data_IF_426565474502
#
_entry.id   IF_426565474502
#
_cell.length_a   1.000
_cell.length_b   1.000
_cell.length_c   1.000
_cell.angle_alpha   90.00
_cell.angle_beta   90.00
_cell.angle_gamma   90.00
#
_symmetry.space_group_name_H-M   'P 1'
#
loop_
_entity.id
_entity.type
_entity.pdbx_description
1 polymer ?
#
# COMPACT_ATOMS: atom_id res chain seq x y z
N UNK A 1 2.09 26.32 -2.67
CA UNK A 1 1.82 25.09 -3.56
C UNK A 1 2.08 23.67 -3.43
N UNK A 2 1.16 22.88 -3.28
CA UNK A 2 1.74 21.36 -2.72
C UNK A 2 2.15 21.05 -4.08
N UNK A 3 3.46 20.07 -3.68
CA UNK A 3 4.09 19.36 -5.22
C UNK A 3 4.00 18.06 -4.74
N UNK A 4 3.38 17.34 -5.80
CA UNK A 4 2.90 15.63 -5.78
C UNK A 4 3.72 14.97 -6.52
N UNK A 5 4.51 13.68 -5.99
CA UNK A 5 4.62 13.05 -6.71
C UNK A 5 3.55 11.58 -6.67
N UNK A 6 3.53 11.39 -7.87
CA UNK A 6 2.01 10.20 -8.19
C UNK A 6 3.14 9.07 -8.54
N UNK A 7 2.95 7.82 -7.64
CA UNK A 7 3.56 6.65 -8.01
C UNK A 7 2.66 5.61 -8.03
N UNK A 8 2.13 5.19 -9.80
CA UNK A 8 1.16 3.81 -9.69
C UNK A 8 1.91 3.22 -10.86
N UNK A 9 1.68 2.07 -11.00
CA UNK A 9 2.50 1.22 -12.52
C UNK A 9 1.10 1.83 -13.54
N UNK A 10 -0.14 1.68 -13.25
CA UNK A 10 -1.03 2.36 -14.31
C UNK A 10 -1.08 3.60 -14.52
N UNK A 11 -1.00 3.88 -16.10
CA UNK A 11 -0.94 4.85 -16.69
C UNK A 11 -1.69 5.56 -16.69
N UNK A 12 -3.39 4.58 -17.16
CA UNK A 12 -4.28 5.54 -17.04
C UNK A 12 -4.75 5.59 -15.35
N UNK A 13 -4.49 5.51 -14.18
CA UNK A 13 -4.87 5.94 -13.68
C UNK A 13 -3.62 7.65 -12.95
N UNK A 14 -2.78 7.25 -13.18
CA UNK A 14 -1.87 8.51 -12.82
C UNK A 14 -2.02 9.57 -14.01
N UNK A 15 -2.99 9.42 -15.08
CA UNK A 15 -3.72 10.63 -15.95
C UNK A 15 -4.63 11.07 -15.27
N UNK A 16 -5.96 10.18 -14.46
CA UNK A 16 -7.28 10.15 -13.90
C UNK A 16 -6.85 10.98 -12.68
N UNK A 17 -5.62 10.64 -12.06
CA UNK A 17 -5.28 11.11 -10.82
C UNK A 17 -4.64 12.77 -11.42
N UNK A 18 -3.91 13.33 -12.19
CA UNK A 18 -3.56 14.26 -12.67
C UNK A 18 -4.80 15.33 -12.95
N UNK A 19 -5.90 14.86 -14.03
CA UNK A 19 -6.85 15.88 -14.53
C UNK A 19 -7.61 15.69 -12.90
N UNK A 20 -7.95 15.00 -12.27
CA UNK A 20 -8.67 15.52 -10.74
C UNK A 20 -7.51 16.47 -10.41
N UNK A 21 -6.44 16.76 -10.34
CA UNK A 21 -5.71 17.69 -9.24
C UNK A 21 -5.48 19.06 -10.15
N UNK A 22 -5.97 18.99 -11.47
CA UNK A 22 -5.46 20.06 -12.67
C UNK A 22 -6.43 21.22 -12.40
N UNK A 23 -7.38 21.31 -11.61
CA UNK A 23 -8.53 22.46 -11.40
C UNK A 23 -8.66 23.02 -9.92
N UNK A 24 -7.09 22.12 -9.08
CA UNK A 24 -7.14 22.46 -7.61
C UNK A 24 -6.42 23.90 -7.75
N UNK A 25 -5.79 24.50 -8.37
CA UNK A 25 -5.22 25.69 -8.46
C UNK A 25 -4.05 25.73 -7.40
N UNK A 26 -3.94 24.92 -6.16
CA UNK A 26 -2.92 24.48 -5.13
C UNK A 26 -1.89 23.75 -5.29
N UNK A 27 -2.53 22.29 -5.64
CA UNK A 27 -1.83 21.56 -5.94
C UNK A 27 -1.28 20.99 -7.51
N UNK A 28 0.23 20.69 -7.48
CA UNK A 28 0.56 20.28 -8.59
C UNK A 28 1.37 19.18 -8.74
N UNK A 29 1.31 18.33 -9.62
CA UNK A 29 2.01 17.09 -9.97
C UNK A 29 3.67 17.57 -10.43
N UNK A 30 4.38 17.03 -9.59
CA UNK A 30 5.56 17.72 -9.61
C UNK A 30 6.64 16.20 -10.47
N UNK A 31 6.29 14.84 -10.55
CA UNK A 31 6.47 14.01 -11.12
C UNK A 31 5.49 12.48 -11.16
N UNK A 32 6.01 11.93 -12.12
CA UNK A 32 5.29 10.40 -11.97
C UNK A 32 6.11 9.42 -11.51
N UNK A 33 6.16 8.42 -11.28
CA UNK A 33 7.06 6.61 -10.76
C UNK A 33 6.19 5.74 -11.59
N UNK A 34 6.43 5.19 -12.06
CA UNK A 34 5.67 3.51 -12.33
C UNK A 34 6.07 2.11 -12.08
N UNK A 35 6.90 2.33 -11.00
CA UNK A 35 7.77 1.85 -9.77
C UNK A 35 8.40 2.23 -8.79
N UNK A 36 8.45 1.26 -7.59
CA UNK A 36 8.92 1.97 -6.80
C UNK A 36 10.65 2.35 -6.40
N UNK A 37 11.60 1.31 -7.27
CA UNK A 37 13.13 2.16 -7.56
C UNK A 37 13.14 3.53 -8.42
N UNK A 38 12.35 3.80 -9.53
CA UNK A 38 11.82 5.18 -9.79
C UNK A 38 11.44 6.43 -8.60
N UNK A 39 10.15 6.19 -8.12
CA UNK A 39 10.02 6.64 -7.09
C UNK A 39 10.74 7.12 -5.65
N UNK A 40 11.55 6.22 -5.33
CA UNK A 40 12.92 6.65 -4.39
C UNK A 40 13.41 7.44 -5.67
N UNK A 41 14.10 7.19 -6.49
CA UNK A 41 15.16 7.75 -6.75
C UNK A 41 14.24 9.29 -6.99
N UNK A 42 13.45 9.74 -7.54
CA UNK A 42 12.50 11.22 -7.77
C UNK A 42 12.89 11.42 -6.19
N UNK A 43 12.11 11.24 -5.30
CA UNK A 43 12.44 11.45 -3.91
C UNK A 43 13.74 12.48 -3.72
N UNK A 44 14.87 11.48 -4.01
CA UNK A 44 16.33 12.00 -3.72
C UNK A 44 16.94 12.90 -4.03
N UNK A 45 16.34 12.94 -5.74
CA UNK A 45 16.80 14.10 -6.63
C UNK A 45 15.91 15.31 -6.24
N UNK A 46 14.57 15.31 -6.16
CA UNK A 46 13.78 15.96 -5.39
C UNK A 46 14.31 16.89 -4.49
N UNK A 47 15.18 16.14 -3.75
CA UNK A 47 15.28 16.85 -1.71
C UNK A 47 16.83 17.12 -1.99
N UNK A 48 17.42 17.40 -3.03
CA UNK A 48 18.92 17.64 -3.19
C UNK A 48 18.63 19.20 -4.01
N UNK A 49 17.67 19.36 -4.79
CA UNK A 49 17.48 20.56 -5.55
C UNK A 49 16.97 21.34 -4.86
N UNK A 50 17.45 22.72 -5.04
CA UNK A 50 17.26 24.04 -4.12
C UNK A 50 15.58 24.26 -4.64
N UNK A 51 14.96 24.35 -2.75
CA UNK A 51 13.96 25.29 -2.83
C UNK A 51 12.38 24.37 -3.47
N UNK A 52 12.25 23.64 -4.11
CA UNK A 52 11.14 23.22 -4.86
C UNK A 52 10.65 21.45 -4.50
N UNK A 53 10.95 20.76 -3.21
CA UNK A 53 10.86 19.59 -3.10
C UNK A 53 9.41 18.90 -3.40
N UNK A 54 9.33 17.54 -3.36
CA UNK A 54 8.17 17.13 -3.29
C UNK A 54 7.46 17.19 -2.13
N UNK A 55 6.54 17.63 -1.62
CA UNK A 55 5.79 17.96 -0.76
C UNK A 55 4.68 16.77 -0.16
N UNK A 56 4.29 15.98 -0.70
CA UNK A 56 3.65 14.78 -0.78
C UNK A 56 4.10 13.84 -1.77
N UNK A 57 3.97 12.33 -1.53
CA UNK A 57 3.84 11.35 -2.61
C UNK A 57 2.37 10.70 -2.19
N UNK A 58 2.06 10.59 -3.59
CA UNK A 58 0.70 9.79 -3.62
C UNK A 58 1.34 8.32 -4.08
N UNK A 59 1.18 7.18 -3.21
CA UNK A 59 1.69 5.91 -3.28
C UNK A 59 0.91 4.32 -3.55
N UNK A 60 0.82 3.96 -5.08
CA UNK A 60 0.07 2.62 -5.07
C UNK A 60 0.86 1.35 -3.50
N UNK A 61 0.09 0.91 -3.70
CA UNK A 61 0.20 -0.11 -3.15
C UNK A 61 0.82 -1.56 -3.82
N UNK A 62 -0.04 -1.40 -5.22
CA UNK A 62 0.34 -2.72 -5.97
C UNK A 62 0.83 -2.65 -7.18
N UNK A 63 2.56 -2.19 -6.41
CA UNK A 63 3.47 -1.80 -8.18
C UNK A 63 4.73 -2.96 -8.16
N UNK A 64 5.23 -2.76 -9.61
CA UNK A 64 5.65 -4.05 -10.03
C UNK A 64 7.36 -4.14 -9.40
N UNK A 65 8.12 -4.84 -9.52
CA UNK A 65 9.25 -5.45 -8.70
C UNK A 65 9.75 -4.52 -7.02
N UNK A 66 8.86 -3.37 -6.76
CA UNK A 66 8.95 -3.70 -5.24
C UNK A 66 7.62 -2.77 -4.82
N UNK A 67 6.98 -3.76 -3.55
CA UNK A 67 5.98 -3.09 -3.27
C UNK A 67 5.74 -1.80 -2.40
N UNK A 68 4.76 -0.91 -2.40
CA UNK A 68 4.35 0.38 -2.15
C UNK A 68 4.70 0.67 -1.00
N UNK A 69 4.35 -0.72 -0.13
CA UNK A 69 5.14 -0.48 1.46
C UNK A 69 6.43 -0.74 1.57
N UNK A 70 6.55 -1.97 0.85
CA UNK A 70 8.27 -1.69 1.31
C UNK A 70 9.12 -0.25 0.97
N UNK A 71 8.21 0.59 -0.48
CA UNK A 71 8.95 1.85 -1.05
C UNK A 71 8.60 2.78 0.62
N UNK A 72 7.43 2.97 0.58
CA UNK A 72 7.15 3.64 2.56
C UNK A 72 7.63 3.33 3.54
N UNK A 73 8.62 2.50 3.66
CA UNK A 73 9.32 1.87 4.52
C UNK A 73 10.86 2.73 4.60
N UNK A 74 10.97 2.34 3.33
CA UNK A 74 12.60 2.99 2.73
C UNK A 74 11.98 4.36 2.56
N UNK A 75 11.28 5.22 2.64
CA UNK A 75 11.04 6.32 2.10
C UNK A 75 10.66 7.31 4.17
N UNK A 76 10.10 6.34 4.50
CA UNK A 76 10.24 6.90 6.17
C UNK A 76 11.33 6.75 7.10
N UNK A 77 12.36 5.93 6.84
CA UNK A 77 13.77 5.79 6.98
C UNK A 77 14.82 6.90 6.49
N UNK A 78 14.74 7.18 5.47
CA UNK A 78 15.32 8.21 4.57
C UNK A 78 14.86 9.48 4.91
N UNK A 79 13.47 10.12 4.75
CA UNK A 79 12.78 11.11 4.53
C UNK A 79 11.71 10.88 5.47
N UNK A 80 11.75 11.09 6.96
CA UNK A 80 10.78 10.71 7.85
C UNK A 80 9.78 12.05 8.03
N UNK A 81 10.07 12.69 7.73
CA UNK A 81 9.52 14.11 7.73
C UNK A 81 8.08 14.03 6.22
N UNK A 82 8.43 13.56 5.10
CA UNK A 82 7.90 13.31 4.01
C UNK A 82 6.61 12.58 4.29
N UNK A 83 5.36 13.49 4.08
CA UNK A 83 4.24 12.28 4.27
C UNK A 83 4.03 11.68 2.48
N UNK A 84 3.44 10.84 3.04
CA UNK A 84 3.13 9.69 2.29
C UNK A 84 1.67 8.79 2.32
N UNK A 85 0.65 9.38 1.14
CA UNK A 85 -0.28 9.15 1.16
C UNK A 85 -0.92 8.06 0.36
N UNK A 86 -0.81 6.58 0.91
CA UNK A 86 -1.40 5.41 0.34
C UNK A 86 -2.43 5.60 -0.41
N UNK A 87 -2.04 4.92 -2.05
CA UNK A 87 -3.69 4.83 -2.28
C UNK A 87 -3.80 3.10 -2.96
N UNK A 88 -5.04 2.88 -2.53
CA UNK A 88 -5.15 1.26 -3.18
C UNK A 88 -6.54 1.27 -3.59
N UNK A 89 -6.84 0.08 -4.70
CA UNK A 89 -7.65 0.20 -5.39
C UNK A 89 -8.83 -1.04 -4.21
N UNK A 90 -8.43 -1.86 -3.33
CA UNK A 90 -8.79 -2.33 -2.41
C UNK A 90 -9.39 -1.52 -1.06
N UNK A 91 -10.57 -2.09 -0.97
CA UNK A 91 -11.08 -1.66 0.97
C UNK A 91 -10.98 -2.48 1.56
N UNK A 92 -10.09 -3.12 1.67
CA UNK A 92 -9.17 -3.96 2.64
C UNK A 92 -8.55 -2.70 3.72
N UNK A 93 -9.01 -2.75 4.50
CA UNK A 93 -9.03 -2.27 6.23
C UNK A 93 -7.40 -2.64 6.47
N UNK A 94 -7.28 -3.86 6.49
CA UNK A 94 -5.86 -4.23 6.89
C UNK A 94 -4.70 -3.84 6.17
N UNK A 95 -5.03 -3.23 5.00
CA UNK A 95 -3.75 -2.56 4.21
C UNK A 95 -3.91 -1.58 5.00
N UNK A 96 -4.72 -0.68 5.39
CA UNK A 96 -4.81 0.89 6.18
C UNK A 96 -4.56 0.74 7.36
N UNK A 97 -4.46 0.06 8.46
CA UNK A 97 -3.81 -0.20 9.22
C UNK A 97 -2.29 -0.25 9.58
N UNK A 98 -1.45 -1.42 8.25
CA UNK A 98 -0.22 -1.78 8.30
C UNK A 98 0.21 -0.61 7.08
N UNK A 99 -0.23 0.54 6.81
CA UNK A 99 0.54 1.31 6.12
C UNK A 99 0.88 2.50 6.79
N UNK A 100 -0.36 2.83 7.64
CA UNK A 100 -0.42 3.68 8.85
C UNK A 100 0.14 3.23 10.39
N UNK A 101 0.78 2.17 10.32
CA UNK A 101 1.80 1.33 11.29
C UNK A 101 3.30 1.79 10.87
N UNK A 102 2.81 1.32 9.31
CA UNK A 102 4.62 1.95 8.76
C UNK A 102 4.76 3.30 8.68
N UNK A 103 4.27 4.04 8.82
CA UNK A 103 3.88 5.52 9.18
C UNK A 103 3.81 6.58 7.59
N UNK A 104 2.21 5.92 6.79
CA UNK A 104 2.13 6.82 6.09
C UNK A 104 1.16 8.08 6.80
N UNK A 105 1.17 8.99 5.99
CA UNK A 105 -0.03 9.70 6.73
C UNK A 105 -0.83 9.77 6.24
N UNK A 106 -1.60 8.76 5.71
CA UNK A 106 -2.98 8.52 5.36
C UNK A 106 -3.43 7.36 3.95
N UNK A 107 -4.36 6.97 4.40
CA UNK A 107 -4.84 5.57 3.10
C UNK A 107 -5.92 6.37 2.52
N UNK A 108 -6.29 6.04 0.92
CA UNK A 108 -7.43 6.57 0.32
C UNK A 108 -7.31 5.65 -0.25
N UNK A 109 -8.81 5.27 -0.87
CA UNK A 109 -9.28 4.54 -2.30
C UNK A 109 -9.38 5.30 -3.26
N UNK A 110 -8.40 4.34 -4.32
CA UNK A 110 -8.58 4.94 -6.04
C UNK A 110 -9.72 5.30 -6.66
N UNK A 111 -10.64 5.02 -6.05
CA UNK A 111 -12.16 5.29 -6.47
C UNK A 111 -12.54 6.61 -5.60
N UNK A 112 -11.66 7.33 -4.92
CA UNK A 112 -11.79 8.29 -4.30
C UNK A 112 -12.24 9.05 -5.36
N UNK A 113 -13.10 10.67 -4.65
CA UNK A 113 -13.32 11.47 -6.08
C UNK A 113 -12.35 12.75 -6.08
N UNK A 114 -12.35 13.88 -6.84
CA UNK A 114 -11.59 15.27 -6.87
C UNK A 114 -11.39 16.06 -5.57
N UNK A 115 -12.54 16.15 -5.01
CA UNK A 115 -12.44 16.49 -3.76
C UNK A 115 -11.71 16.35 -2.45
N UNK A 116 -11.78 14.71 -2.06
CA UNK A 116 -11.59 13.34 -1.20
C UNK A 116 -10.05 13.87 -1.67
N UNK A 117 -9.81 13.47 -2.77
CA UNK A 117 -8.21 13.44 -3.01
C UNK A 117 -7.67 14.62 -2.48
N UNK A 118 -7.86 15.84 -3.07
CA UNK A 118 -7.32 17.23 -2.77
C UNK A 118 -7.56 17.10 -1.68
N UNK A 119 -8.47 17.08 -0.49
CA UNK A 119 -8.57 17.16 1.05
C UNK A 119 -7.77 16.31 1.60
N UNK A 120 -7.57 15.10 0.92
CA UNK A 120 -6.31 14.03 1.64
C UNK A 120 -4.97 14.91 1.40
N UNK A 121 -5.13 14.59 0.43
CA UNK A 121 -3.31 15.80 -0.07
C UNK A 121 -3.22 16.69 0.74
N UNK A 122 -4.33 18.11 0.86
CA UNK A 122 -3.88 19.35 1.34
C UNK A 122 -3.75 18.75 3.27
N UNK A 123 -4.45 18.00 3.81
CA UNK A 123 -4.26 17.53 5.28
C UNK A 123 -3.28 16.69 5.42
N UNK A 124 -2.61 16.01 4.75
CA UNK A 124 -1.16 15.76 4.65
C UNK A 124 -0.17 16.58 4.24
N UNK A 125 -0.39 17.53 3.71
CA UNK A 125 0.72 18.52 3.46
C UNK A 125 1.11 19.05 4.51
N UNK A 126 -0.28 19.15 5.36
CA UNK A 126 -0.42 20.21 6.43
C UNK A 126 0.25 19.64 8.13
N UNK A 127 0.81 18.28 7.77
CA UNK A 127 1.47 17.23 8.66
C UNK A 127 0.26 16.84 9.67
N UNK A 128 -0.45 16.91 8.92
CA UNK A 128 -1.97 16.02 9.84
C UNK A 128 -2.48 14.42 9.12
N UNK A 129 -2.84 13.34 9.44
CA UNK A 129 -3.50 12.39 9.45
C UNK A 129 -4.62 12.08 8.93
N UNK A 130 -4.68 11.68 7.27
CA UNK A 130 -5.90 11.54 6.45
C UNK A 130 -6.27 9.88 6.82
N UNK A 131 -7.59 9.88 7.55
CA UNK A 131 -8.07 8.53 7.96
C UNK A 131 -9.91 8.64 7.69
N UNK A 132 -9.95 7.51 6.88
CA UNK A 132 -11.66 7.39 6.78
C UNK A 132 -12.17 6.72 8.26
N UNK A 133 -13.48 7.32 8.62
CA UNK A 133 -13.93 6.63 9.98
C UNK A 133 -14.04 5.30 10.20
N UNK A 134 -13.79 4.08 8.93
CA UNK A 134 -14.24 2.73 9.23
C UNK A 134 -12.59 2.66 9.76
N UNK A 135 -11.48 2.92 9.02
CA UNK A 135 -10.00 2.54 9.15
C UNK A 135 -9.76 3.45 10.75
N UNK A 136 -10.37 4.35 10.99
CA UNK A 136 -10.04 4.97 12.46
C UNK A 136 -10.77 3.83 13.59
N UNK A 137 -12.08 2.69 12.99
CA UNK A 137 -12.29 2.14 14.41
C UNK A 137 -11.52 0.97 14.19
N UNK A 138 -11.05 0.40 12.71
CA UNK A 138 -10.43 -0.73 12.95
C UNK A 138 -8.84 -0.53 13.86
N UNK A 139 -8.11 0.51 12.99
CA UNK A 139 -7.32 1.02 14.32
C UNK A 139 -7.39 1.26 16.17
N UNK A 140 -8.43 1.33 16.52
CA UNK A 140 -8.59 1.43 17.30
C UNK A 140 -9.03 0.67 18.25
N UNK A 141 -9.80 -0.66 17.32
CA UNK A 141 -9.68 -1.76 17.73
C UNK A 141 -8.18 -3.11 18.12
N UNK A 142 -7.23 -2.65 16.76
CA UNK A 142 -6.18 -3.38 16.73
C UNK A 142 -5.28 -2.47 17.82
N UNK A 143 -5.29 -1.34 18.39
CA UNK A 143 -4.79 -0.79 19.30
C UNK A 143 -5.03 -1.48 20.94
N UNK A 144 -6.64 -1.31 20.97
CA UNK A 144 -7.65 -1.51 22.24
C UNK A 144 -7.38 -3.36 22.32
N UNK A 145 -6.63 -3.89 21.47
CA UNK A 145 -6.30 -5.24 21.71
C UNK A 145 -4.74 -5.10 22.30
N UNK A 146 -4.02 -4.16 22.04
CA UNK A 146 -2.54 -4.07 22.36
C UNK A 146 -1.61 -3.18 23.11
N UNK A 147 -2.20 -2.48 24.19
CA UNK A 147 -2.23 -2.44 25.08
C UNK A 147 -1.24 -2.94 26.16
N UNK A 148 -0.18 -3.64 25.48
CA UNK A 148 0.56 -4.41 26.92
C UNK A 148 1.71 -5.62 25.94
N UNK A 149 1.45 -5.32 24.83
CA UNK A 149 2.03 -6.68 23.94
C UNK A 149 3.16 -6.40 22.88
N UNK A 150 4.31 -6.62 24.23
CA UNK A 150 6.27 -7.14 23.14
C UNK A 150 5.37 -7.82 22.23
N UNK A 151 5.71 -7.63 20.97
CA UNK A 151 6.04 -8.56 19.51
C UNK A 151 5.66 -9.80 20.49
N UNK A 152 4.19 -10.37 20.18
CA UNK A 152 3.96 -11.58 21.03
C UNK A 152 3.85 -12.44 19.66
N UNK A 153 4.19 -13.63 19.87
CA UNK A 153 3.74 -15.01 19.08
C UNK A 153 2.64 -14.86 18.59
N UNK A 154 1.19 -14.37 18.99
CA UNK A 154 0.24 -14.24 18.43
C UNK A 154 0.14 -13.03 17.09
N UNK A 155 0.69 -13.07 16.75
CA UNK A 155 0.47 -11.53 15.15
C UNK A 155 -0.11 -12.73 14.64
N UNK A 156 -0.95 -12.34 13.77
CA UNK A 156 -1.85 -13.51 12.78
C UNK A 156 -0.95 -13.61 11.48
N UNK A 157 -0.72 -14.90 11.31
CA UNK A 157 0.36 -15.00 10.31
C UNK A 157 0.15 -14.40 8.86
N UNK A 158 -0.92 -14.62 8.54
CA UNK A 158 -0.96 -12.93 7.42
C UNK A 158 -0.53 -12.45 7.25
N UNK A 159 -0.27 -11.36 8.71
CA UNK A 159 0.03 -9.95 8.89
C UNK A 159 1.99 -10.00 8.74
N UNK A 160 2.01 -11.08 8.69
CA UNK A 160 3.85 -11.09 8.26
C UNK A 160 4.39 -11.39 6.51
N UNK A 161 3.06 -11.49 6.07
CA UNK A 161 3.17 -11.82 4.08
C UNK A 161 3.28 -10.06 4.03
N UNK A 162 4.36 -10.13 2.75
CA UNK A 162 4.28 -9.09 2.06
C UNK A 162 2.96 -8.86 1.27
N UNK A 163 2.92 -7.48 0.77
CA UNK A 163 1.25 -7.27 -0.18
C UNK A 163 1.68 -8.24 -1.23
N UNK A 164 2.41 -8.57 -2.00
CA UNK A 164 2.44 -9.34 -3.26
C UNK A 164 2.37 -11.03 -2.56
N UNK A 165 2.84 -11.43 -1.50
CA UNK A 165 2.92 -12.40 -0.80
C UNK A 165 1.37 -12.84 -0.27
N UNK A 166 0.95 -11.72 0.19
CA UNK A 166 -0.87 -11.86 0.63
C UNK A 166 -1.64 -11.85 -0.59
N UNK A 167 -1.40 -10.84 -1.91
CA UNK A 167 -1.85 -11.18 -3.44
C UNK A 167 -1.84 -12.47 -3.63
N UNK A 168 -1.06 -13.21 -3.42
CA UNK A 168 -0.96 -14.42 -4.31
C UNK A 168 -1.62 -15.57 -2.94
N UNK A 169 -1.53 -15.38 -1.94
CA UNK A 169 -2.17 -16.31 -0.67
C UNK A 169 -3.97 -16.29 -1.03
N UNK A 170 -4.34 -14.81 -1.06
CA UNK A 170 -5.66 -14.56 -1.33
C UNK A 170 -5.92 -15.90 -2.27
N UNK A 171 -5.44 -15.35 -3.88
CA UNK A 171 -5.54 -16.04 -4.88
C UNK A 171 -5.69 -17.84 -4.62
N UNK A 172 -4.52 -18.48 -4.16
CA UNK A 172 -4.41 -19.59 -3.36
C UNK A 172 -5.29 -20.49 -2.43
N UNK A 173 -6.01 -19.27 -1.80
CA UNK A 173 -7.00 -19.79 -0.79
C UNK A 173 -8.32 -19.89 -1.53
N UNK A 174 -8.26 -19.11 -2.27
CA UNK A 174 -9.54 -19.37 -2.91
C UNK A 174 -9.84 -20.45 -4.73
N UNK A 175 -8.62 -21.38 -4.50
CA UNK A 175 -8.29 -22.16 -5.13
C UNK A 175 -7.44 -21.88 -6.46
N UNK A 176 -6.87 -20.92 -7.04
CA UNK A 176 -6.72 -20.39 -8.04
C UNK A 176 -5.12 -21.30 -8.65
N UNK A 177 -4.71 -21.96 -9.50
CA UNK A 177 -3.53 -22.28 -9.78
C UNK A 177 -2.42 -21.15 -10.21
N UNK A 178 -1.30 -22.20 -10.09
CA UNK A 178 -0.18 -20.99 -9.83
C UNK A 178 -0.24 -20.27 -11.26
N UNK A 179 -0.61 -20.95 -12.25
CA UNK A 179 -0.76 -20.67 -14.42
C UNK A 179 -1.64 -19.43 -13.95
N UNK A 180 -3.28 -19.66 -13.39
CA UNK A 180 -4.03 -18.11 -13.73
C UNK A 180 -4.17 -17.20 -12.42
N UNK A 181 -2.92 -17.67 -11.23
CA UNK A 181 -2.57 -16.29 -10.44
C UNK A 181 -1.40 -15.70 -11.24
N UNK A 182 -0.15 -16.22 -11.80
CA UNK A 182 0.36 -14.93 -12.98
C UNK A 182 -0.06 -14.73 -14.28
N UNK A 183 -0.81 -14.88 -14.61
CA UNK A 183 -1.93 -14.05 -15.63
C UNK A 183 -2.35 -13.18 -14.76
N UNK A 184 -2.67 -13.77 -14.31
CA UNK A 184 -4.09 -12.09 -13.36
C UNK A 184 -3.35 -11.33 -12.80
N UNK A 185 -2.17 -11.57 -11.97
CA UNK A 185 -1.00 -10.28 -11.51
C UNK A 185 0.08 -10.18 -12.73
N UNK A 186 -0.22 -10.70 -13.54
CA UNK A 186 0.54 -10.36 -14.77
C UNK A 186 2.73 -10.73 -14.48
N UNK A 187 2.67 -11.94 -13.78
CA UNK A 187 3.89 -12.20 -13.33
C UNK A 187 3.80 -13.60 -13.88
N UNK A 188 5.57 -14.26 -13.65
CA UNK A 188 5.81 -14.98 -14.14
C UNK A 188 5.40 -16.79 -13.69
N UNK A 189 5.36 -17.60 -13.83
CA UNK A 189 4.51 -18.92 -12.68
C UNK A 189 5.91 -19.36 -12.13
N UNK A 190 6.90 -18.87 -12.83
CA UNK A 190 8.66 -18.95 -11.55
C UNK A 190 8.00 -18.12 -10.37
N UNK A 191 7.48 -17.11 -10.63
CA UNK A 191 7.61 -15.87 -9.40
C UNK A 191 6.51 -16.00 -8.93
N UNK A 192 5.05 -16.64 -9.21
CA UNK A 192 4.20 -16.94 -8.47
C UNK A 192 4.48 -18.26 -7.61
N UNK A 193 5.22 -19.34 -8.04
CA UNK A 193 5.82 -20.34 -7.05
C UNK A 193 6.78 -19.91 -6.00
N UNK A 194 7.46 -19.12 -6.23
CA UNK A 194 8.90 -18.61 -5.29
C UNK A 194 7.60 -18.07 -4.44
N UNK A 195 6.90 -17.02 -4.68
CA UNK A 195 5.86 -16.58 -3.38
C UNK A 195 5.08 -17.53 -2.57
N UNK A 196 4.52 -18.65 -3.35
CA UNK A 196 4.07 -19.64 -2.74
C UNK A 196 5.39 -20.20 -1.73
N UNK A 197 5.68 -20.51 -2.27
CA UNK A 197 7.50 -21.57 -1.41
C UNK A 197 7.24 -20.60 -0.29
N UNK A 198 7.44 -19.18 -0.17
CA UNK A 198 7.28 -18.04 1.00
C UNK A 198 6.39 -17.71 1.94
N UNK A 199 4.66 -17.96 1.41
CA UNK A 199 3.74 -18.06 1.50
C UNK A 199 3.70 -19.01 3.06
N UNK A 200 3.95 -20.24 2.27
CA UNK A 200 3.71 -21.67 3.03
C UNK A 200 5.14 -21.70 4.55
N UNK A 201 6.47 -20.87 4.28
CA UNK A 201 7.28 -20.94 5.35
C UNK A 201 6.98 -19.93 6.37
N UNK A 202 5.96 -19.05 5.92
CA UNK A 202 5.56 -17.98 6.60
C UNK A 202 4.74 -18.04 7.48
N UNK A 203 4.00 -18.88 7.00
CA UNK A 203 2.44 -19.30 7.35
C UNK A 203 2.50 -20.81 8.45
N UNK A 204 3.44 -21.19 8.41
CA UNK A 204 3.54 -22.62 8.80
C UNK A 204 2.63 -23.73 8.19
N UNK A 205 1.99 -23.10 6.73
CA UNK A 205 1.03 -24.16 6.16
C UNK A 205 1.94 -25.21 5.60
N UNK A 206 1.52 -27.06 5.20
CA UNK A 206 2.25 -27.30 4.69
C UNK A 206 1.54 -27.49 3.38
N UNK A 207 0.82 -26.92 3.10
CA UNK A 207 -0.40 -27.12 1.41
C UNK A 207 -1.02 -25.91 1.38
N UNK A 208 -1.81 -25.79 0.07
CA UNK A 208 -2.97 -24.76 -0.11
C UNK A 208 -3.88 -24.78 0.53
N UNK A 209 -4.48 -25.84 0.44
CA UNK A 209 -5.69 -26.59 1.13
C UNK A 209 -5.74 -25.97 3.48
N UNK A 210 -4.49 -26.07 3.60
CA UNK A 210 -4.35 -25.68 4.99
C UNK A 210 -4.31 -23.89 5.02
N UNK A 211 -4.07 -23.33 3.59
CA UNK A 211 -3.75 -21.75 3.76
C UNK A 211 -5.52 -21.55 3.74
N UNK A 212 -6.43 -22.37 2.74
CA UNK A 212 -7.58 -21.84 2.38
C UNK A 212 -8.21 -22.10 3.79
N UNK A 213 -7.93 -23.08 4.89
CA UNK A 213 -8.28 -23.19 5.62
C UNK A 213 -8.17 -22.10 6.62
N UNK A 214 -6.79 -21.78 6.64
CA UNK A 214 -6.70 -20.70 7.54
C UNK A 214 -7.13 -19.42 6.81
N UNK A 215 -7.45 -19.06 6.15
CA UNK A 215 -7.74 -17.88 5.86
C UNK A 215 -9.62 -17.81 5.74
N UNK A 216 -10.14 -19.15 5.57
CA UNK A 216 -12.20 -19.23 6.48
C UNK A 216 -11.84 -19.04 7.54
N UNK A 217 -10.89 -19.25 8.56
CA UNK A 217 -11.11 -18.97 10.32
C UNK A 217 -10.47 -17.56 10.33
N UNK A 218 -10.04 -17.01 9.53
CA UNK A 218 -9.25 -15.87 9.71
C UNK A 218 -10.30 -14.66 8.85
N UNK A 219 -11.36 -15.26 8.60
CA UNK A 219 -12.21 -14.37 7.71
C UNK A 219 -11.80 -13.20 6.49
N UNK A 220 -10.78 -14.01 5.76
CA UNK A 220 -10.24 -12.99 5.11
C UNK A 220 -10.51 -12.83 3.92
N UNK A 221 -11.33 -14.10 3.42
CA UNK A 221 -12.10 -14.10 1.93
C UNK A 221 -13.44 -13.54 1.50
N UNK A 222 -13.64 -12.52 2.32
CA UNK A 222 -14.99 -11.86 2.03
C UNK A 222 -14.37 -10.84 0.64
N UNK A 223 -15.86 -11.39 -0.05
CA UNK A 223 -15.56 -10.71 -1.83
C UNK A 223 -15.65 -8.84 -1.06
#
# INVERSE_FOLDING_TARGET
MIRVLICDDHLIVRQGIKQMLADTGDIVVAGEADNGPDAIRKVREASTADALGIKVVLMDIAMPQRDGLDVLRQLKTEFPKLPVLMLSTYPDKQYAVRSLKLGAAGYLNKSADSEQMSAAIRKVAAGGLFITPTVAEHMATALGAGVGATRSADEPLHERLSHREYQVFRLLAIGRSVGEIAEQLILSSNTVSTYRARILDKTGARNDVELALYAVKQELLHE
#
